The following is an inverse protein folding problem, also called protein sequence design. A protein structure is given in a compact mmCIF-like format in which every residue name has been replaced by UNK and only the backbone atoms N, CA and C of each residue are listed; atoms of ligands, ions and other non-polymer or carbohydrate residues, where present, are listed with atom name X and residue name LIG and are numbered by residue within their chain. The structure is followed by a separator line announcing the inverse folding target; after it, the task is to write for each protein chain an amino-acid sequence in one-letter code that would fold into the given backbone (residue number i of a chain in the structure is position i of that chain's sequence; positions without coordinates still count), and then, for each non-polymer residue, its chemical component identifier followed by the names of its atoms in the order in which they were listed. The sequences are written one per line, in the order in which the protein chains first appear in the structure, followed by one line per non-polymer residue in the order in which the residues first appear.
data_IF_646189872410
#
_entry.id   IF_646189872410
#
_cell.length_a   1.000
_cell.length_b   1.000
_cell.length_c   1.000
_cell.angle_alpha   90.00
_cell.angle_beta   90.00
_cell.angle_gamma   90.00
#
_symmetry.space_group_name_H-M   'P 1'
#
loop_
_entity.id
_entity.type
_entity.pdbx_description
1 polymer ?
#
# COMPACT_ATOMS: atom_id res chain seq x y z
N UNK A 1 30.01 29.30 54.46
CA UNK A 1 28.83 29.45 53.36
C UNK A 1 28.47 28.06 52.91
N UNK A 2 27.24 28.07 53.03
CA UNK A 2 26.87 26.72 52.14
C UNK A 2 25.89 27.75 51.06
N UNK A 3 26.29 27.19 50.00
CA UNK A 3 26.15 27.71 48.58
C UNK A 3 24.47 26.82 48.83
N UNK A 4 23.37 27.51 48.17
CA UNK A 4 22.17 26.73 48.23
C UNK A 4 22.17 26.47 46.41
N UNK A 5 22.53 24.96 46.70
CA UNK A 5 22.59 23.91 45.44
C UNK A 5 20.73 24.31 45.09
N UNK A 6 20.86 24.49 43.30
CA UNK A 6 19.48 24.39 43.09
C UNK A 6 19.10 23.38 43.29
N UNK A 7 17.96 22.73 44.13
CA UNK A 7 17.27 21.96 43.70
C UNK A 7 16.60 21.01 42.26
N UNK A 8 16.70 21.71 41.27
CA UNK A 8 16.57 21.63 39.79
C UNK A 8 17.53 20.58 39.23
N UNK A 9 18.98 20.21 40.24
CA UNK A 9 20.19 19.67 39.41
C UNK A 9 20.59 18.62 39.50
N UNK A 10 19.60 17.88 40.42
CA UNK A 10 19.70 16.40 41.04
C UNK A 10 18.46 15.69 40.50
N UNK A 11 17.16 16.28 39.85
CA UNK A 11 15.92 15.66 39.30
C UNK A 11 16.34 15.88 38.15
N UNK A 12 17.02 16.47 37.21
CA UNK A 12 17.16 16.22 35.85
C UNK A 12 17.53 15.53 35.10
N UNK A 13 18.75 14.42 36.21
CA UNK A 13 18.66 13.21 35.46
C UNK A 13 17.87 12.15 35.69
N UNK A 14 16.75 11.99 34.24
CA UNK A 14 15.81 10.51 34.92
C UNK A 14 16.37 9.52 34.40
N UNK A 15 17.75 9.23 34.42
CA UNK A 15 18.49 8.03 34.43
C UNK A 15 18.68 7.35 35.84
N UNK A 16 18.85 8.26 36.69
CA UNK A 16 18.98 7.81 38.53
C UNK A 16 17.81 6.95 38.93
N UNK A 17 17.92 6.72 40.08
CA UNK A 17 16.64 5.65 40.84
C UNK A 17 15.98 6.53 41.62
N UNK A 18 15.23 7.63 41.47
CA UNK A 18 14.11 8.47 41.65
C UNK A 18 12.90 7.27 41.31
N UNK A 19 12.11 7.44 43.31
CA UNK A 19 10.55 6.45 43.00
C UNK A 19 9.50 7.33 42.91
N UNK A 20 9.66 8.08 42.60
CA UNK A 20 8.68 9.02 42.49
C UNK A 20 8.03 10.05 40.91
N UNK A 21 8.34 9.00 39.49
CA UNK A 21 8.50 9.29 38.30
C UNK A 21 7.20 8.94 38.27
N UNK A 22 6.22 9.85 37.60
CA UNK A 22 4.75 9.30 36.55
C UNK A 22 5.31 10.03 35.78
N UNK A 23 4.24 9.82 34.67
CA UNK A 23 4.05 10.08 33.45
C UNK A 23 3.27 11.43 33.10
N UNK A 24 2.80 11.67 34.34
CA UNK A 24 1.53 13.31 34.38
C UNK A 24 2.96 13.89 34.99
N UNK A 25 3.91 13.86 35.73
CA UNK A 25 4.73 14.62 35.89
C UNK A 25 5.76 14.88 34.98
N UNK A 26 5.99 13.61 34.10
CA UNK A 26 6.96 13.97 32.76
C UNK A 26 6.53 15.12 31.89
N UNK A 27 4.87 14.67 31.68
CA UNK A 27 4.60 15.77 30.62
C UNK A 27 4.18 17.20 31.37
N UNK A 28 4.18 17.18 32.65
CA UNK A 28 3.80 18.97 33.39
C UNK A 28 5.72 19.39 33.25
N UNK A 29 6.88 18.52 33.21
CA UNK A 29 7.88 19.25 32.85
C UNK A 29 8.22 19.47 32.13
N UNK A 30 8.12 18.63 30.72
CA UNK A 30 7.85 19.28 29.37
C UNK A 30 7.00 20.38 28.54
N UNK A 31 5.59 20.19 29.51
CA UNK A 31 4.88 21.68 29.54
C UNK A 31 5.69 23.16 29.68
N UNK A 32 6.31 22.50 31.04
CA UNK A 32 6.73 24.18 32.07
C UNK A 32 7.54 24.19 31.16
N UNK A 33 8.71 23.52 30.77
CA UNK A 33 10.04 23.92 29.60
C UNK A 33 10.10 24.71 28.49
N UNK A 34 8.80 23.70 27.74
CA UNK A 34 8.70 24.04 26.34
C UNK A 34 7.27 24.63 25.80
N UNK A 35 6.64 24.77 27.03
CA UNK A 35 5.14 24.82 26.58
C UNK A 35 4.48 23.98 25.56
N UNK A 36 3.47 24.29 25.04
CA UNK A 36 2.78 23.42 23.40
C UNK A 36 3.86 22.95 22.72
N UNK A 37 4.74 24.01 22.64
CA UNK A 37 5.84 23.46 20.94
C UNK A 37 7.09 22.73 21.09
N UNK A 38 6.81 21.50 21.82
CA UNK A 38 8.05 20.50 22.74
C UNK A 38 8.83 20.48 21.13
N UNK A 39 10.26 20.36 21.28
CA UNK A 39 10.90 20.37 20.32
C UNK A 39 11.45 18.78 20.21
N UNK A 40 12.35 18.57 19.32
CA UNK A 40 12.79 16.98 19.19
C UNK A 40 13.29 16.40 20.71
N UNK A 41 13.13 14.82 20.73
CA UNK A 41 13.60 14.67 22.24
C UNK A 41 14.75 14.84 22.55
N UNK A 42 15.82 14.85 21.67
CA UNK A 42 17.51 14.99 21.67
C UNK A 42 17.39 16.08 22.34
N UNK A 43 16.27 17.35 22.44
CA UNK A 43 16.22 18.45 23.01
C UNK A 43 15.93 18.58 24.87
N UNK A 44 15.45 17.56 25.10
CA UNK A 44 14.51 17.19 26.50
C UNK A 44 15.52 17.02 27.63
N UNK A 45 15.12 17.03 29.07
CA UNK A 45 16.06 16.50 29.82
C UNK A 45 15.98 14.83 29.86
N UNK A 46 17.45 14.66 30.07
CA UNK A 46 18.09 13.35 29.95
C UNK A 46 16.94 12.03 30.61
N UNK A 47 16.76 11.26 29.98
CA UNK A 47 15.94 9.96 30.28
C UNK A 47 14.37 10.50 30.23
N UNK A 48 13.85 11.06 29.81
CA UNK A 48 12.33 11.55 29.70
C UNK A 48 11.65 10.88 28.03
N UNK A 49 12.32 10.99 27.69
CA UNK A 49 12.19 10.33 26.53
C UNK A 49 11.92 8.97 26.02
N UNK A 50 13.14 7.94 27.31
CA UNK A 50 13.18 6.69 27.47
C UNK A 50 11.77 6.18 28.19
N UNK A 51 11.89 6.90 29.13
CA UNK A 51 10.95 6.86 29.92
C UNK A 51 9.63 6.95 29.92
N UNK A 52 9.11 7.93 29.38
CA UNK A 52 7.59 7.83 28.14
C UNK A 52 7.93 7.14 27.34
N UNK A 53 8.69 6.69 26.67
CA UNK A 53 8.53 5.38 25.68
C UNK A 53 8.05 4.02 26.09
N UNK A 54 8.93 3.62 27.13
CA UNK A 54 8.80 2.35 27.65
C UNK A 54 7.38 2.40 28.55
N UNK A 55 6.57 3.61 28.63
CA UNK A 55 5.09 3.51 29.21
C UNK A 55 4.19 3.58 27.75
N UNK A 56 4.62 3.77 26.46
CA UNK A 56 3.82 3.40 25.09
C UNK A 56 3.75 5.12 25.10
N UNK A 57 4.53 5.92 25.49
CA UNK A 57 4.50 7.33 24.83
C UNK A 57 5.45 7.23 24.14
N UNK A 58 5.72 7.24 23.11
CA UNK A 58 7.43 7.74 22.33
C UNK A 58 7.01 8.99 22.17
N UNK A 59 8.49 9.58 21.87
CA UNK A 59 8.70 11.17 21.74
C UNK A 59 7.77 11.84 20.50
N UNK A 60 7.25 11.29 19.66
CA UNK A 60 6.55 11.61 18.33
C UNK A 60 5.34 11.52 18.84
N UNK A 61 4.38 10.85 19.81
CA UNK A 61 3.25 10.77 19.99
C UNK A 61 3.17 11.57 21.24
N UNK A 62 3.96 12.33 22.30
CA UNK A 62 3.66 13.46 23.16
C UNK A 62 3.95 14.43 22.07
N UNK A 63 4.50 14.93 21.18
CA UNK A 63 5.00 16.32 20.87
C UNK A 63 3.57 16.23 19.82
N UNK A 64 3.09 15.28 19.53
CA UNK A 64 1.61 15.23 18.92
C UNK A 64 0.61 15.84 18.98
N UNK A 65 0.33 15.30 20.55
CA UNK A 65 -0.70 15.89 21.61
C UNK A 65 -0.31 17.18 22.51
N UNK A 66 0.83 18.19 22.25
CA UNK A 66 1.18 18.83 22.95
C UNK A 66 0.87 19.81 21.47
N UNK A 67 1.73 19.58 20.47
CA UNK A 67 1.02 20.24 18.95
C UNK A 67 1.01 19.42 17.86
N UNK A 68 0.67 20.10 16.92
CA UNK A 68 0.30 18.98 15.54
C UNK A 68 1.37 18.66 15.06
N UNK A 69 1.71 17.04 14.34
CA UNK A 69 2.90 16.84 14.03
C UNK A 69 2.36 15.72 12.82
N UNK A 70 3.14 15.44 11.94
CA UNK A 70 2.73 14.13 11.04
C UNK A 70 2.66 13.38 11.41
N UNK A 71 2.88 12.38 12.92
CA UNK A 71 2.62 11.49 13.53
C UNK A 71 0.63 11.23 13.67
N UNK A 72 -0.11 12.31 14.28
CA UNK A 72 -1.60 12.37 14.11
C UNK A 72 -1.88 12.83 12.74
N UNK A 73 -1.58 13.91 12.18
CA UNK A 73 -2.13 14.21 10.71
C UNK A 73 -2.11 13.49 9.67
N UNK A 74 -1.40 12.22 10.04
CA UNK A 74 -1.05 11.13 8.95
C UNK A 74 -2.59 10.42 8.71
N UNK A 75 -3.47 10.49 10.29
CA UNK A 75 -4.91 10.02 10.22
C UNK A 75 -5.82 10.78 9.35
N UNK A 76 -5.83 12.01 9.68
CA UNK A 76 -6.33 12.87 9.04
C UNK A 76 -5.96 12.96 7.53
N UNK A 77 -4.94 12.53 7.07
CA UNK A 77 -4.73 12.85 5.64
C UNK A 77 -5.30 11.48 4.84
N UNK A 78 -5.46 10.27 5.30
CA UNK A 78 -5.65 9.29 4.93
C UNK A 78 -7.06 8.57 4.70
N UNK A 79 -8.18 9.68 6.30
CA UNK A 79 -8.97 9.57 5.84
C UNK A 79 -9.85 10.77 5.20
N UNK A 80 -9.16 11.58 4.85
CA UNK A 80 -9.69 12.60 4.04
C UNK A 80 -9.75 11.91 2.29
N UNK A 81 -8.50 11.54 2.04
CA UNK A 81 -8.12 11.12 0.98
C UNK A 81 -9.27 9.51 0.62
N UNK A 82 -9.22 8.56 1.72
CA UNK A 82 -9.77 7.28 1.49
C UNK A 82 -11.73 8.15 1.61
N UNK A 83 -12.12 9.19 1.74
CA UNK A 83 -13.63 9.57 1.64
C UNK A 83 -14.34 9.60 0.17
N UNK A 84 -14.87 8.89 0.28
CA UNK A 84 -15.93 8.51 -1.77
C UNK A 84 -16.21 9.88 -2.10
N UNK A 85 -16.75 10.40 -1.45
CA UNK A 85 -17.55 11.72 -1.63
C UNK A 85 -16.76 12.82 -2.34
N UNK A 86 -15.62 13.18 -1.42
CA UNK A 86 -14.94 14.06 -1.41
C UNK A 86 -13.57 13.76 -2.42
N UNK A 87 -13.26 12.26 -2.57
CA UNK A 87 -12.26 12.02 -3.77
C UNK A 87 -11.08 12.74 -4.37
N UNK A 88 -10.80 13.70 -3.39
CA UNK A 88 -9.64 14.75 -3.07
C UNK A 88 -8.25 14.59 -3.70
N UNK A 89 -7.45 15.00 -4.15
CA UNK A 89 -6.26 15.62 -4.05
C UNK A 89 -4.97 15.33 -3.03
N UNK A 90 -4.37 14.86 -2.92
CA UNK A 90 -3.24 14.78 -1.47
C UNK A 90 -2.43 16.54 -1.38
N UNK A 91 -2.52 16.97 -3.00
CA UNK A 91 -2.38 18.69 -2.72
C UNK A 91 -3.67 19.56 -1.69
N UNK A 92 -4.57 19.24 -2.10
CA UNK A 92 -6.32 19.51 -1.99
C UNK A 92 -5.81 19.64 -0.43
N UNK A 93 -5.58 18.19 0.26
CA UNK A 93 -5.83 18.03 2.07
C UNK A 93 -4.83 18.60 2.38
N UNK A 94 -3.53 18.40 2.19
CA UNK A 94 -2.68 19.05 2.41
C UNK A 94 -2.12 20.51 2.97
N UNK A 95 -2.30 21.26 1.43
CA UNK A 95 -2.04 22.56 1.42
C UNK A 95 -3.12 23.61 1.17
N UNK A 96 -4.40 23.08 0.68
CA UNK A 96 -5.33 23.57 0.54
C UNK A 96 -6.54 23.58 1.17
N UNK A 97 -6.30 22.53 2.33
CA UNK A 97 -7.27 22.40 3.43
C UNK A 97 -7.17 23.84 3.98
N UNK A 98 -8.54 24.54 4.92
CA UNK A 98 -7.85 25.46 5.46
C UNK A 98 -8.60 25.44 6.91
N UNK A 99 -8.60 26.32 7.95
CA UNK A 99 -9.40 26.56 9.32
C UNK A 99 -11.12 26.27 9.32
N UNK A 100 -11.27 26.79 8.09
CA UNK A 100 -13.06 26.77 8.12
C UNK A 100 -13.42 26.11 6.74
N UNK A 101 -12.40 24.91 6.53
CA UNK A 101 -12.54 23.76 5.65
C UNK A 101 -13.76 23.27 6.03
N UNK A 102 -14.33 22.73 7.00
CA UNK A 102 -15.54 22.00 7.55
C UNK A 102 -16.48 23.61 8.31
N UNK A 103 -17.87 23.84 7.52
CA UNK A 103 -18.59 24.94 7.95
C UNK A 103 -19.79 24.34 8.41
N UNK A 104 -20.65 24.53 9.30
CA UNK A 104 -22.42 24.17 9.24
C UNK A 104 -23.13 24.78 7.86
N UNK A 105 -23.67 23.56 7.44
CA UNK A 105 -24.04 24.63 5.86
C UNK A 105 -25.85 25.16 6.35
N UNK A 106 -26.17 25.59 5.62
CA UNK A 106 -27.71 26.42 5.81
C UNK A 106 -28.54 25.33 5.76
N UNK A 107 -28.28 24.04 5.26
CA UNK A 107 -29.69 23.13 5.14
C UNK A 107 -28.79 22.35 6.68
N UNK A 108 -29.77 22.43 7.58
CA UNK A 108 -30.01 21.62 8.66
C UNK A 108 -29.77 20.18 8.75
N UNK A 109 -28.36 20.02 9.26
CA UNK A 109 -27.59 18.69 9.51
C UNK A 109 -26.74 18.37 8.53
N UNK A 110 -26.82 19.48 7.73
CA UNK A 110 -25.23 19.20 6.70
C UNK A 110 -23.89 20.05 7.11
N UNK A 111 -23.07 19.40 6.90
CA UNK A 111 -21.53 20.88 6.60
C UNK A 111 -20.99 20.94 5.32
N UNK A 112 -21.08 22.28 5.13
CA UNK A 112 -20.39 22.77 3.97
C UNK A 112 -19.00 22.33 3.75
N UNK A 113 -18.26 21.61 2.74
CA UNK A 113 -16.99 21.30 2.77
C UNK A 113 -16.42 21.66 1.85
N UNK A 114 -15.74 22.88 2.05
CA UNK A 114 -14.72 23.63 1.09
C UNK A 114 -12.99 23.32 1.29
N UNK A 115 -12.26 22.79 0.28
CA UNK A 115 -11.44 22.81 0.13
C UNK A 115 -11.07 23.44 -1.75
N UNK A 116 -9.89 24.23 -1.02
CA UNK A 116 -8.88 25.01 -2.43
C UNK A 116 -8.13 23.94 -3.49
N UNK A 117 -7.90 24.62 -4.03
CA UNK A 117 -6.77 24.04 -5.05
C UNK A 117 -5.81 24.69 -5.85
N UNK A 118 -4.81 24.61 -6.15
CA UNK A 118 -3.41 25.07 -7.23
C UNK A 118 -4.26 25.09 -8.63
N UNK A 119 -4.53 24.11 -8.60
CA UNK A 119 -4.75 24.12 -10.31
C UNK A 119 -6.42 23.55 -10.42
N UNK A 120 -6.90 23.73 -11.34
CA UNK A 120 -8.69 23.17 -11.69
C UNK A 120 -9.29 23.15 -10.18
N UNK A 121 -10.65 22.68 -10.60
CA UNK A 121 -11.85 23.46 -9.47
C UNK A 121 -11.63 23.09 -7.67
N UNK A 122 -12.11 23.57 -7.28
CA UNK A 122 -11.96 23.42 -5.71
C UNK A 122 -12.78 22.29 -5.40
N UNK A 123 -12.78 21.38 -4.05
CA UNK A 123 -13.86 21.11 -3.38
C UNK A 123 -14.89 22.06 -2.89
N UNK A 124 -16.21 21.72 -2.93
CA UNK A 124 -17.47 22.18 -2.74
C UNK A 124 -18.94 21.36 -2.52
N UNK A 125 -18.46 20.96 -1.68
CA UNK A 125 -19.76 19.84 -1.22
C UNK A 125 -20.14 19.67 -0.05
N UNK A 126 -21.73 19.27 0.15
CA UNK A 126 -22.07 19.09 1.48
C UNK A 126 -21.79 17.81 1.80
N UNK A 127 -21.92 17.07 3.01
CA UNK A 127 -21.79 16.48 3.71
C UNK A 127 -22.32 16.34 4.53
N UNK A 128 -23.11 14.85 5.20
CA UNK A 128 -23.64 14.88 6.32
C UNK A 128 -23.35 15.03 7.62
N UNK A 129 -23.55 16.25 8.59
CA UNK A 129 -22.68 16.47 9.66
C UNK A 129 -21.99 15.11 10.60
N UNK A 130 -23.14 14.30 10.62
CA UNK A 130 -23.45 12.85 11.33
C UNK A 130 -22.06 12.23 10.76
N UNK A 131 -21.23 12.58 9.52
CA UNK A 131 -20.32 11.82 8.72
C UNK A 131 -19.15 12.02 9.57
N UNK A 132 -18.30 10.78 9.92
CA UNK A 132 -17.29 10.68 11.03
C UNK A 132 -16.09 11.28 10.47
N UNK A 133 -16.30 11.68 9.08
CA UNK A 133 -15.10 12.86 8.74
C UNK A 133 -15.33 14.31 9.14
N UNK A 134 -15.97 14.38 8.83
CA UNK A 134 -16.81 15.92 9.44
C UNK A 134 -16.69 16.14 10.92
N UNK A 135 -17.19 15.07 11.39
CA UNK A 135 -17.13 14.84 13.32
C UNK A 135 -15.92 15.29 13.55
N UNK A 136 -14.67 14.32 12.93
CA UNK A 136 -13.09 14.36 13.33
C UNK A 136 -12.65 15.75 12.41
N UNK A 137 -13.22 16.73 11.74
CA UNK A 137 -12.01 17.63 11.37
C UNK A 137 -12.77 18.64 11.83
N UNK A 138 -14.15 18.91 12.25
CA UNK A 138 -14.28 20.06 13.39
C UNK A 138 -14.08 20.27 14.83
N UNK A 139 -13.58 18.80 15.20
CA UNK A 139 -13.12 18.79 16.55
C UNK A 139 -11.53 19.31 16.42
N UNK A 140 -11.04 18.57 15.32
CA UNK A 140 -9.70 19.38 14.87
C UNK A 140 -9.57 20.67 14.57
N UNK A 141 -10.20 21.38 13.70
CA UNK A 141 -10.17 22.44 13.35
C UNK A 141 -10.64 23.55 14.87
N UNK A 142 -11.20 23.05 15.25
CA UNK A 142 -11.19 23.69 17.01
C UNK A 142 -10.04 23.71 18.04
N UNK A 143 -9.70 22.32 17.86
CA UNK A 143 -8.52 21.84 18.69
C UNK A 143 -7.18 22.95 18.10
N UNK A 144 -7.28 23.32 16.44
CA UNK A 144 -6.08 23.57 16.26
C UNK A 144 -6.36 25.39 16.49
N UNK A 145 -7.38 25.86 16.00
CA UNK A 145 -7.85 26.92 16.68
C UNK A 145 -7.09 27.54 18.04
N UNK A 146 -7.34 26.56 18.52
CA UNK A 146 -6.83 26.55 20.28
C UNK A 146 -5.76 26.69 20.58
N UNK A 147 -5.30 25.81 19.89
CA UNK A 147 -3.47 25.64 19.99
C UNK A 147 -2.90 26.90 19.32
N UNK A 148 -3.05 27.30 18.37
CA UNK A 148 -2.57 28.49 17.66
C UNK A 148 -2.53 29.55 18.44
N UNK A 149 -3.39 30.15 19.21
CA UNK A 149 -3.94 30.75 20.45
C UNK A 149 -2.78 31.25 21.47
N UNK A 150 -2.41 30.05 21.85
CA UNK A 150 -1.67 29.72 22.92
C UNK A 150 -0.08 29.23 22.88
N UNK A 151 0.31 29.61 21.53
CA UNK A 151 1.67 29.24 20.89
C UNK A 151 2.43 30.36 20.31
N UNK A 152 3.19 30.95 20.54
CA UNK A 152 3.97 31.98 20.06
C UNK A 152 4.24 32.11 18.65
N UNK A 153 4.00 32.94 18.01
CA UNK A 153 3.75 32.76 16.48
C UNK A 153 2.43 32.31 15.85
N UNK A 154 1.53 31.81 16.49
CA UNK A 154 0.30 31.40 16.19
C UNK A 154 -0.81 32.26 15.95
N UNK A 155 -0.52 33.62 16.25
CA UNK A 155 -1.82 34.71 16.02
C UNK A 155 -1.33 34.55 14.28
N UNK A 156 0.19 35.18 14.16
CA UNK A 156 0.30 35.36 12.77
C UNK A 156 -0.26 34.36 11.65
N UNK A 157 -0.38 32.74 12.37
CA UNK A 157 -1.01 31.94 11.16
C UNK A 157 -2.78 32.73 11.24
N UNK A 158 -3.45 32.41 12.40
CA UNK A 158 -4.59 33.03 12.64
C UNK A 158 -5.59 34.06 11.88
N UNK A 159 -4.11 35.35 11.60
CA UNK A 159 -4.26 36.58 10.56
C UNK A 159 -3.98 36.22 9.35
N UNK A 160 -3.59 34.94 8.77
CA UNK A 160 -4.03 34.83 7.28
C UNK A 160 -5.04 34.50 7.06
N UNK A 161 -5.86 35.04 5.56
CA UNK A 161 -7.28 35.13 5.22
C UNK A 161 -6.95 33.35 4.80
N UNK A 162 -5.95 32.56 4.47
CA UNK A 162 -5.93 31.42 4.33
C UNK A 162 -5.29 30.37 4.87
N UNK A 163 -5.79 30.21 6.04
CA UNK A 163 -4.94 29.30 7.46
C UNK A 163 -4.76 28.04 7.03
N UNK A 164 -3.60 27.36 6.73
CA UNK A 164 -3.78 25.79 6.50
C UNK A 164 -4.17 24.99 7.84
N UNK A 165 -4.89 23.94 7.52
CA UNK A 165 -5.00 23.20 8.41
C UNK A 165 -3.50 21.94 8.90
N UNK A 166 -2.54 21.46 7.94
CA UNK A 166 -1.97 20.43 7.94
C UNK A 166 -0.59 21.25 8.49
N UNK A 167 -0.76 22.03 9.55
CA UNK A 167 0.49 22.27 10.48
C UNK A 167 1.45 21.44 11.11
N UNK A 168 2.59 21.83 10.97
CA UNK A 168 3.06 21.03 12.09
C UNK A 168 4.32 21.98 12.68
N UNK A 169 4.99 21.31 13.88
CA UNK A 169 6.05 22.48 14.65
C UNK A 169 7.14 21.52 14.39
N UNK A 170 8.61 22.11 13.25
CA UNK A 170 10.00 21.31 13.51
C UNK A 170 10.89 22.19 13.14
N UNK A 171 12.06 21.50 13.33
CA UNK A 171 13.06 22.22 13.15
C UNK A 171 13.71 21.94 12.07
N UNK A 172 14.12 23.49 10.99
CA UNK A 172 14.58 23.56 10.20
C UNK A 172 15.87 24.89 9.95
N UNK A 173 16.97 24.55 9.21
CA UNK A 173 18.04 25.30 9.11
C UNK A 173 18.17 25.84 11.09
N UNK A 174 18.12 24.94 11.46
CA UNK A 174 18.39 24.69 13.01
C UNK A 174 17.17 25.70 13.75
N UNK A 175 16.81 26.36 13.26
CA UNK A 175 15.41 27.03 14.31
C UNK A 175 13.96 25.95 14.43
N UNK A 176 13.64 25.85 15.19
CA UNK A 176 12.20 25.09 15.42
C UNK A 176 10.76 26.24 14.63
N UNK A 177 9.80 25.91 13.92
CA UNK A 177 8.98 26.68 13.77
C UNK A 177 7.69 26.18 13.53
N UNK A 178 6.56 26.40 13.91
CA UNK A 178 5.08 26.25 12.74
C UNK A 178 5.38 26.53 11.27
N UNK A 179 5.23 25.69 10.51
CA UNK A 179 4.74 25.61 9.10
C UNK A 179 4.27 24.38 8.46
N UNK A 180 3.61 24.89 7.41
CA UNK A 180 3.25 23.65 6.17
C UNK A 180 4.41 22.58 6.27
N UNK A 181 3.72 21.35 5.57
CA UNK A 181 5.01 20.12 5.61
C UNK A 181 5.62 20.19 4.10
N UNK A 182 6.58 19.24 3.80
CA UNK A 182 6.80 19.66 2.85
C UNK A 182 6.48 18.22 1.49
N UNK A 183 6.20 18.48 0.48
CA UNK A 183 5.84 17.60 -0.78
C UNK A 183 5.88 16.51 -0.19
N UNK A 184 6.75 15.72 0.40
CA UNK A 184 7.61 14.40 0.15
C UNK A 184 6.96 13.91 1.33
N UNK A 185 6.47 14.78 2.43
CA UNK A 185 5.81 14.08 3.78
C UNK A 185 4.71 12.92 3.48
N UNK A 186 3.93 13.47 2.55
CA UNK A 186 2.43 12.84 2.77
C UNK A 186 2.54 11.20 2.17
N UNK A 187 3.67 11.57 1.61
CA UNK A 187 3.71 9.98 0.63
C UNK A 187 4.07 8.91 2.02
N UNK A 188 4.79 9.78 2.76
CA UNK A 188 5.64 8.80 4.26
C UNK A 188 4.56 8.85 5.38
N UNK A 189 3.49 9.41 5.39
CA UNK A 189 2.35 9.55 6.30
C UNK A 189 1.43 8.55 5.87
N UNK A 190 1.13 8.67 4.54
CA UNK A 190 0.11 7.30 3.82
C UNK A 190 0.88 6.13 4.30
N UNK A 191 2.40 5.75 3.85
CA UNK A 191 2.54 4.43 4.03
C UNK A 191 3.01 4.39 5.62
N UNK A 192 3.11 4.91 6.53
CA UNK A 192 3.19 4.99 7.87
C UNK A 192 1.55 4.22 8.38
N UNK A 193 0.78 5.01 7.95
CA UNK A 193 -0.67 4.46 8.32
C UNK A 193 -1.02 3.49 7.86
N UNK A 194 -1.00 3.19 6.22
CA UNK A 194 -1.06 1.47 5.70
C UNK A 194 0.03 0.62 6.26
N UNK A 195 1.02 0.68 6.65
CA UNK A 195 1.63 -0.17 7.75
C UNK A 195 1.19 -0.32 9.08
N UNK A 196 0.25 0.02 10.10
CA UNK A 196 -0.31 0.08 10.93
C UNK A 196 -1.85 -0.77 10.59
N UNK A 197 -2.27 -0.22 9.72
CA UNK A 197 -3.37 -1.30 9.32
C UNK A 197 -3.39 -2.26 8.41
N UNK A 198 -1.90 -2.53 7.97
CA UNK A 198 -1.50 -4.02 7.60
C UNK A 198 -1.34 -4.91 8.92
N UNK A 199 -1.10 -4.43 9.78
CA UNK A 199 -0.94 -5.48 10.98
C UNK A 199 -2.36 -5.77 11.46
N UNK A 200 -3.24 -5.06 11.45
CA UNK A 200 -5.19 -5.93 11.32
C UNK A 200 -5.37 -6.17 10.43
N UNK A 201 -4.55 -5.70 9.14
CA UNK A 201 -5.22 -6.50 7.89
C UNK A 201 -4.26 -6.93 6.74
N UNK A 202 -3.50 -8.06 6.74
CA UNK A 202 -2.41 -8.70 6.30
C UNK A 202 -2.55 -8.56 5.02
N UNK A 203 -3.76 -8.00 4.49
CA UNK A 203 -3.75 -8.17 2.76
C UNK A 203 -3.34 -6.24 2.31
N UNK A 204 -3.04 -5.33 3.15
CA UNK A 204 -2.39 -4.37 2.96
C UNK A 204 -1.02 -4.37 3.04
N UNK A 205 -0.06 -5.64 3.25
CA UNK A 205 1.17 -5.94 3.47
C UNK A 205 1.99 -5.64 1.83
N UNK A 206 1.36 -6.13 0.81
CA UNK A 206 1.99 -6.07 -0.24
C UNK A 206 1.82 -4.58 -0.71
N UNK A 207 1.24 -3.64 -0.25
CA UNK A 207 0.87 -1.88 -0.53
C UNK A 207 2.06 -1.62 0.31
N UNK A 208 2.62 -1.81 1.56
CA UNK A 208 3.03 -0.51 2.40
C UNK A 208 4.04 -0.13 1.76
N UNK A 209 4.55 -0.15 0.37
CA UNK A 209 6.10 0.60 0.10
C UNK A 209 5.37 1.18 -0.99
N UNK A 210 4.89 0.82 -1.99
CA UNK A 210 4.38 1.37 -2.75
C UNK A 210 3.44 2.29 -3.07
N UNK A 211 2.79 2.26 -1.93
CA UNK A 211 1.56 3.29 -1.73
C UNK A 211 1.46 4.68 -1.61
N UNK A 212 0.85 5.63 -2.48
CA UNK A 212 1.31 6.88 -2.00
C UNK A 212 -0.33 7.28 -1.92
N UNK A 213 -0.30 8.88 -1.44
CA UNK A 213 -1.69 9.52 -1.76
C UNK A 213 -2.39 9.60 -2.70
N UNK A 214 -1.05 9.56 -3.94
CA UNK A 214 -1.98 9.56 -5.35
C UNK A 214 -2.61 8.87 -5.71
N UNK A 215 -2.65 7.87 -5.27
CA UNK A 215 -3.33 6.05 -5.67
C UNK A 215 -4.86 6.48 -5.22
N UNK A 216 -5.24 7.26 -4.37
CA UNK A 216 -6.60 6.74 -3.64
C UNK A 216 -7.27 7.66 -4.27
N UNK A 217 -7.59 8.84 -5.31
CA UNK A 217 -8.45 8.99 -6.10
C UNK A 217 -8.92 8.19 -7.46
N UNK A 218 -7.67 7.27 -8.19
CA UNK A 218 -7.88 6.65 -9.13
C UNK A 218 -8.18 5.78 -8.21
N UNK A 219 -7.99 4.94 -7.58
CA UNK A 219 -9.09 3.81 -7.09
C UNK A 219 -10.46 3.83 -6.57
N UNK A 220 -10.53 5.20 -6.18
CA UNK A 220 -12.26 5.67 -6.04
C UNK A 220 -13.01 5.39 -7.41
N UNK A 221 -12.25 6.30 -8.42
CA UNK A 221 -12.61 6.51 -9.66
C UNK A 221 -12.59 4.85 -10.36
N UNK A 222 -11.75 3.73 -10.02
CA UNK A 222 -12.18 2.62 -10.19
C UNK A 222 -12.92 1.99 -9.49
N UNK A 223 -13.39 2.01 -8.32
CA UNK A 223 -14.00 1.47 -7.51
C UNK A 223 -15.79 1.61 -8.17
N UNK A 224 -15.81 2.89 -8.52
CA UNK A 224 -17.57 3.56 -8.91
C UNK A 224 -17.14 2.64 -10.64
N UNK A 225 -16.69 3.12 -11.48
CA UNK A 225 -16.94 2.49 -12.07
C UNK A 225 -17.16 0.53 -12.33
N UNK A 226 -16.66 -0.11 -11.91
CA UNK A 226 -16.72 -1.67 -11.31
C UNK A 226 -17.73 -1.56 -10.53
N UNK A 227 -18.94 -0.58 -9.73
CA UNK A 227 -19.84 -0.19 -9.07
C UNK A 227 -21.10 -0.35 -10.29
N UNK A 228 -20.65 0.23 -11.71
CA UNK A 228 -21.75 0.33 -12.68
C UNK A 228 -21.61 1.93 -13.03
N UNK A 229 -21.09 2.67 -12.17
CA UNK A 229 -21.06 4.29 -12.48
C UNK A 229 -20.51 4.59 -13.71
N UNK A 230 -21.82 5.56 -14.90
CA UNK A 230 -20.82 6.30 -15.70
C UNK A 230 -19.75 6.62 -15.76
N UNK A 231 -19.13 7.27 -17.37
CA UNK A 231 -17.79 8.16 -17.17
C UNK A 231 -18.43 9.55 -17.08
N UNK A 232 -19.49 9.73 -17.44
CA UNK A 232 -20.35 11.04 -17.02
C UNK A 232 -20.61 11.47 -15.53
N UNK A 233 -21.18 10.39 -14.25
CA UNK A 233 -21.36 10.18 -13.59
C UNK A 233 -20.04 10.66 -12.80
N UNK A 234 -18.82 10.06 -13.21
CA UNK A 234 -17.29 10.28 -12.38
C UNK A 234 -16.92 11.38 -12.77
N UNK A 235 -17.01 11.75 -13.85
CA UNK A 235 -16.80 13.50 -14.17
C UNK A 235 -17.29 14.22 -13.29
N UNK A 236 -18.24 14.00 -13.23
CA UNK A 236 -18.98 15.34 -11.81
C UNK A 236 -18.67 14.91 -10.78
N UNK A 237 -18.56 13.87 -10.26
CA UNK A 237 -18.42 13.19 -8.94
C UNK A 237 -16.61 13.49 -8.64
N UNK A 238 -15.57 13.66 -9.66
CA UNK A 238 -14.28 14.34 -9.45
C UNK A 238 -14.15 15.43 -9.82
N UNK A 239 -14.91 16.05 -10.00
CA UNK A 239 -15.11 17.55 -10.63
C UNK A 239 -13.82 17.78 -11.54
N UNK A 240 -14.06 17.19 -13.02
CA UNK A 240 -13.55 17.23 -13.88
C UNK A 240 -13.72 18.12 -14.86
N UNK A 241 -13.21 19.05 -15.60
CA UNK A 241 -13.78 19.87 -16.53
C UNK A 241 -14.30 18.68 -18.06
N UNK A 242 -13.21 17.94 -18.64
CA UNK A 242 -13.15 17.47 -19.50
C UNK A 242 -13.45 15.98 -19.08
N UNK A 243 -14.17 15.33 -20.27
CA UNK A 243 -14.06 13.21 -19.73
C UNK A 243 -12.96 12.54 -20.44
N UNK A 244 -11.69 12.96 -21.16
CA UNK A 244 -10.80 12.32 -21.28
C UNK A 244 -9.65 12.47 -19.91
N UNK A 245 -9.88 13.46 -19.17
CA UNK A 245 -9.23 13.17 -17.80
C UNK A 245 -9.69 12.28 -17.16
N UNK A 246 -11.13 12.03 -17.00
CA UNK A 246 -11.64 10.95 -16.31
C UNK A 246 -11.57 9.22 -17.04
N UNK A 247 -11.29 9.33 -18.45
CA UNK A 247 -11.03 7.93 -18.98
C UNK A 247 -9.74 7.40 -18.63
N UNK A 248 -8.69 8.43 -18.72
CA UNK A 248 -7.55 7.91 -18.00
C UNK A 248 -7.69 6.94 -16.50
N UNK A 249 -8.66 7.55 -16.06
CA UNK A 249 -8.33 6.59 -14.51
C UNK A 249 -9.59 5.18 -15.22
N UNK A 250 -10.68 5.27 -15.48
CA UNK A 250 -11.29 4.29 -15.77
C UNK A 250 -10.55 3.19 -17.07
N UNK A 251 -10.13 3.79 -18.04
CA UNK A 251 -9.83 2.96 -19.09
C UNK A 251 -8.66 1.94 -19.10
N UNK A 252 -7.62 2.44 -17.63
CA UNK A 252 -6.42 1.87 -17.38
C UNK A 252 -6.74 0.76 -16.44
N UNK A 253 -8.05 0.59 -15.40
CA UNK A 253 -8.57 -0.12 -14.28
C UNK A 253 -9.48 -0.90 -15.04
N UNK A 254 -10.15 -0.51 -15.62
CA UNK A 254 -11.37 -1.50 -16.35
C UNK A 254 -10.77 -2.75 -17.27
N UNK A 255 -9.72 -1.59 -18.42
CA UNK A 255 -8.86 -2.74 -19.42
C UNK A 255 -8.32 -3.65 -18.72
N UNK A 256 -7.22 -3.55 -17.69
CA UNK A 256 -6.70 -4.40 -16.95
C UNK A 256 -7.31 -5.45 -15.93
N UNK A 257 -8.45 -4.99 -15.23
CA UNK A 257 -8.77 -5.76 -14.61
C UNK A 257 -9.89 -6.98 -15.12
N UNK A 258 -10.98 -6.18 -16.37
CA UNK A 258 -11.32 -6.79 -17.37
C UNK A 258 -10.94 -8.08 -18.14
N UNK A 259 -9.80 -7.58 -18.51
CA UNK A 259 -8.31 -8.62 -18.95
C UNK A 259 -7.91 -9.37 -18.12
N UNK A 260 -7.93 -9.18 -16.96
CA UNK A 260 -7.25 -10.35 -16.26
C UNK A 260 -8.17 -11.38 -15.60
N UNK A 261 -9.66 -10.76 -15.03
CA UNK A 261 -10.86 -11.42 -15.52
C UNK A 261 -11.42 -12.15 -16.19
N UNK A 262 -11.21 -12.21 -17.14
CA UNK A 262 -11.36 -12.70 -18.51
C UNK A 262 -10.53 -13.54 -18.96
N UNK A 263 -9.20 -13.58 -18.51
CA UNK A 263 -8.52 -14.40 -17.96
C UNK A 263 -8.26 -15.46 -17.28
N UNK A 264 -8.54 -15.02 -16.11
CA UNK A 264 -9.11 -15.80 -14.80
C UNK A 264 -9.97 -16.74 -14.95
N UNK A 265 -11.50 -16.03 -15.54
CA UNK A 265 -12.45 -16.74 -15.98
C UNK A 265 -12.04 -18.08 -17.16
N UNK A 266 -11.29 -17.66 -17.81
CA UNK A 266 -10.83 -18.53 -19.11
C UNK A 266 -10.09 -19.36 -18.45
N UNK A 267 -9.00 -18.99 -17.77
CA UNK A 267 -8.28 -20.11 -16.64
C UNK A 267 -8.88 -21.23 -16.07
N UNK A 268 -10.05 -20.99 -15.37
CA UNK A 268 -11.19 -21.39 -14.61
C UNK A 268 -12.17 -22.54 -15.53
N UNK A 269 -12.70 -22.08 -16.80
CA UNK A 269 -13.53 -23.15 -17.96
C UNK A 269 -11.78 -24.11 -18.34
N UNK A 270 -11.13 -23.79 -18.85
CA UNK A 270 -9.61 -24.70 -19.11
C UNK A 270 -10.16 -25.85 -18.12
N UNK A 271 -9.85 -25.56 -16.66
CA UNK A 271 -9.68 -26.54 -15.72
C UNK A 271 -10.83 -27.30 -15.57
N UNK A 272 -11.85 -26.70 -15.92
CA UNK A 272 -13.62 -27.05 -15.31
C UNK A 272 -13.76 -28.00 -16.50
N UNK A 273 -13.11 -27.68 -17.80
CA UNK A 273 -13.16 -28.64 -18.90
C UNK A 273 -12.26 -29.68 -19.16
N UNK A 274 -10.80 -29.93 -17.79
CA UNK A 274 -10.08 -31.08 -17.73
C UNK A 274 -10.68 -32.32 -17.31
N UNK A 275 -11.11 -33.42 -17.93
CA UNK A 275 -11.49 -34.55 -17.53
C UNK A 275 -10.11 -35.67 -16.68
N UNK A 276 -10.89 -36.14 -15.60
CA UNK A 276 -10.41 -36.82 -14.92
C UNK A 276 -9.86 -38.53 -15.38
N UNK A 277 -10.27 -38.77 -16.89
CA UNK A 277 -9.99 -39.60 -17.36
C UNK A 277 -9.07 -40.15 -18.22
N UNK A 278 -8.25 -38.73 -18.87
CA UNK A 278 -7.56 -39.01 -19.32
C UNK A 278 -5.73 -38.29 -18.93
N UNK A 279 -4.83 -39.05 -19.73
CA UNK A 279 -3.26 -38.38 -18.78
C UNK A 279 -3.23 -37.53 -18.96
N UNK A 280 -2.31 -36.73 -18.25
CA UNK A 280 -1.84 -35.81 -18.05
C UNK A 280 -0.31 -35.62 -18.62
N UNK A 281 0.20 -34.91 -19.97
CA UNK A 281 0.93 -35.46 -20.61
C UNK A 281 2.46 -34.85 -20.04
N UNK A 282 2.78 -34.09 -18.82
CA UNK A 282 3.63 -33.81 -18.01
C UNK A 282 4.17 -32.38 -18.84
N UNK A 283 3.19 -31.55 -19.38
CA UNK A 283 3.56 -30.70 -20.26
C UNK A 283 2.03 -29.55 -19.95
N UNK A 284 0.98 -30.22 -19.30
CA UNK A 284 -0.33 -29.43 -19.30
C UNK A 284 -1.03 -29.72 -19.80
N UNK A 285 -1.07 -30.55 -20.98
CA UNK A 285 -2.04 -31.49 -21.52
C UNK A 285 -2.90 -32.71 -21.23
N UNK A 286 -4.03 -32.51 -21.91
CA UNK A 286 -4.09 -34.20 -21.73
C UNK A 286 -4.89 -34.83 -23.25
N UNK A 287 -4.43 -36.15 -23.29
CA UNK A 287 -3.93 -37.10 -24.48
C UNK A 287 -5.60 -37.94 -24.60
N UNK A 288 -6.02 -38.08 -25.58
CA UNK A 288 -7.26 -39.11 -25.88
C UNK A 288 -8.85 -39.06 -26.36
N UNK A 289 -9.14 -37.26 -26.24
CA UNK A 289 -10.64 -37.55 -26.78
C UNK A 289 -10.47 -38.09 -28.22
N UNK A 290 -11.68 -38.84 -28.21
CA UNK A 290 -12.12 -39.12 -29.48
C UNK A 290 -12.91 -37.97 -31.06
N UNK A 291 -12.74 -36.60 -30.34
CA UNK A 291 -13.39 -35.64 -31.35
C UNK A 291 -12.23 -35.42 -32.57
N UNK A 292 -11.36 -36.43 -32.73
CA UNK A 292 -10.76 -36.17 -34.33
C UNK A 292 -10.07 -37.81 -34.51
N UNK A 293 -11.48 -38.95 -35.16
CA UNK A 293 -10.67 -39.76 -35.22
C UNK A 293 -9.28 -40.00 -36.46
N UNK A 294 -8.89 -39.46 -37.15
CA UNK A 294 -8.16 -39.45 -38.23
C UNK A 294 -7.07 -38.95 -37.56
N UNK A 295 -6.34 -38.97 -36.03
CA UNK A 295 -5.49 -38.68 -35.52
C UNK A 295 -5.20 -39.93 -34.80
N UNK A 296 -3.89 -41.36 -35.49
CA UNK A 296 -3.31 -42.12 -34.25
C UNK A 296 -2.30 -41.60 -34.26
N UNK A 297 -2.71 -41.87 -32.49
CA UNK A 297 -1.16 -41.16 -31.93
C UNK A 297 0.32 -42.05 -32.11
N UNK A 298 1.35 -41.39 -32.39
CA UNK A 298 2.44 -41.94 -32.72
C UNK A 298 3.04 -41.93 -31.29
N UNK A 299 2.63 -41.92 -30.22
CA UNK A 299 3.78 -41.36 -28.73
C UNK A 299 3.56 -40.03 -28.41
N UNK A 300 4.16 -39.76 -27.16
CA UNK A 300 4.06 -38.53 -26.25
C UNK A 300 5.34 -37.82 -27.36
N UNK A 301 6.10 -38.58 -27.78
CA UNK A 301 7.67 -38.08 -28.92
C UNK A 301 6.72 -37.06 -29.97
N UNK A 302 5.76 -37.71 -30.35
CA UNK A 302 5.12 -36.82 -31.53
C UNK A 302 4.07 -35.95 -31.42
N UNK A 303 3.85 -35.03 -30.31
CA UNK A 303 2.84 -34.22 -29.36
C UNK A 303 3.23 -33.06 -30.12
N UNK A 304 4.40 -32.78 -30.90
CA UNK A 304 5.00 -31.29 -30.89
C UNK A 304 4.18 -30.51 -32.40
N UNK A 305 3.34 -31.77 -33.19
CA UNK A 305 2.81 -30.51 -34.44
C UNK A 305 1.31 -31.59 -34.35
N UNK A 306 1.25 -31.74 -33.17
CA UNK A 306 -0.46 -32.23 -32.87
C UNK A 306 -1.70 -31.29 -33.05
N UNK A 307 -2.37 -30.95 -34.87
CA UNK A 307 -3.11 -30.23 -34.51
C UNK A 307 -4.65 -29.94 -33.51
N UNK A 308 -4.39 -30.97 -32.80
CA UNK A 308 -5.26 -31.24 -31.75
C UNK A 308 -4.73 -30.28 -30.64
N UNK A 309 -3.63 -29.43 -30.82
CA UNK A 309 -2.97 -28.68 -29.44
C UNK A 309 -3.80 -27.45 -29.01
N UNK A 310 -3.90 -27.18 -27.63
CA UNK A 310 -4.07 -25.83 -27.06
C UNK A 310 -3.56 -25.21 -26.04
N UNK A 311 -3.40 -24.36 -26.14
CA UNK A 311 -2.66 -23.16 -25.23
C UNK A 311 -3.12 -23.84 -23.87
N UNK A 312 -2.00 -23.71 -22.96
CA UNK A 312 -2.49 -23.98 -21.34
C UNK A 312 -1.41 -22.85 -20.41
N UNK A 313 -1.76 -22.27 -19.85
CA UNK A 313 -1.11 -21.34 -18.59
C UNK A 313 -0.48 -21.52 -17.19
N UNK A 314 0.61 -21.26 -16.92
CA UNK A 314 1.32 -21.31 -15.77
C UNK A 314 0.88 -21.83 -14.56
N UNK A 315 1.24 -22.79 -13.83
CA UNK A 315 0.54 -23.39 -12.51
C UNK A 315 1.73 -23.85 -12.02
N UNK A 316 1.58 -24.00 -10.60
CA UNK A 316 2.79 -24.37 -9.72
C UNK A 316 3.41 -25.76 -9.74
N UNK A 317 2.24 -26.54 -10.04
CA UNK A 317 2.83 -28.20 -10.21
C UNK A 317 2.93 -28.20 -11.47
N UNK A 318 3.31 -27.45 -12.70
CA UNK A 318 3.75 -27.78 -13.99
C UNK A 318 5.00 -26.92 -13.72
N UNK A 319 4.89 -26.07 -13.27
CA UNK A 319 6.49 -25.22 -12.96
C UNK A 319 7.33 -26.50 -12.44
N UNK A 320 6.82 -27.34 -11.50
CA UNK A 320 7.48 -28.32 -10.54
C UNK A 320 7.87 -29.64 -11.67
N UNK A 321 6.83 -30.26 -12.58
CA UNK A 321 7.06 -31.17 -13.66
C UNK A 321 8.57 -30.78 -14.31
N UNK A 322 8.29 -29.44 -15.03
CA UNK A 322 9.09 -28.99 -15.80
C UNK A 322 10.59 -29.14 -14.98
N UNK A 323 10.71 -28.28 -13.42
CA UNK A 323 12.26 -28.54 -13.01
C UNK A 323 12.65 -30.29 -12.87
N UNK A 324 11.76 -30.79 -12.46
CA UNK A 324 11.98 -32.48 -12.29
C UNK A 324 12.00 -33.11 -13.61
N UNK A 325 12.14 -32.90 -14.98
CA UNK A 325 12.45 -33.14 -15.84
C UNK A 325 14.16 -32.79 -16.31
N UNK A 326 13.79 -31.10 -16.15
CA UNK A 326 15.49 -30.75 -16.32
C UNK A 326 16.38 -31.16 -15.29
N UNK A 327 15.69 -31.27 -14.08
CA UNK A 327 17.08 -31.90 -13.34
C UNK A 327 17.73 -33.22 -13.59
N UNK A 328 16.31 -34.05 -14.08
CA UNK A 328 16.47 -35.39 -14.19
C UNK A 328 17.94 -35.46 -15.48
N UNK A 329 16.94 -34.56 -16.48
CA UNK A 329 18.13 -35.04 -18.04
C UNK A 329 19.78 -34.52 -17.60
N UNK A 330 19.44 -32.93 -16.80
CA UNK A 330 21.16 -32.76 -16.75
C UNK A 330 21.38 -33.73 -16.00
N UNK A 331 21.06 -34.15 -14.94
CA UNK A 331 22.24 -35.36 -13.84
C UNK A 331 21.71 -36.58 -14.73
N UNK A 332 21.56 -37.08 -15.70
CA UNK A 332 21.72 -38.00 -16.68
C UNK A 332 22.43 -38.18 -18.07
N UNK A 333 22.80 -36.93 -18.83
CA UNK A 333 23.67 -36.62 -19.86
C UNK A 333 24.55 -37.18 -20.06
N UNK A 334 25.43 -37.62 -19.02
CA UNK A 334 26.83 -38.41 -19.78
C UNK A 334 26.17 -39.53 -19.88
N UNK A 335 25.35 -40.09 -19.12
CA UNK A 335 24.63 -41.94 -19.34
C UNK A 335 24.14 -41.72 -20.94
N UNK A 336 22.85 -40.69 -21.54
CA UNK A 336 22.35 -40.73 -21.83
C UNK A 336 22.72 -40.30 -23.65
N UNK A 337 23.52 -39.66 -23.60
CA UNK A 337 25.10 -39.23 -24.87
C UNK A 337 25.71 -40.32 -25.27
N UNK A 338 26.08 -41.21 -24.09
CA UNK A 338 27.05 -42.72 -23.98
C UNK A 338 26.07 -43.71 -24.43
N UNK A 339 24.79 -44.10 -24.04
CA UNK A 339 24.19 -44.81 -24.63
C UNK A 339 23.22 -44.97 -25.95
N UNK A 340 23.13 -43.61 -26.04
CA UNK A 340 22.63 -43.03 -27.88
C UNK A 340 22.68 -41.96 -27.90
N UNK A 341 23.78 -41.77 -29.03
CA UNK A 341 23.60 -40.38 -29.24
C UNK A 341 23.23 -39.63 -30.11
N UNK A 342 22.65 -40.65 -30.75
CA UNK A 342 21.34 -40.39 -31.94
C UNK A 342 19.88 -39.69 -31.33
N UNK A 343 19.63 -40.39 -30.50
CA UNK A 343 18.26 -40.00 -29.52
C UNK A 343 18.72 -38.76 -28.58
N UNK A 344 19.80 -38.79 -28.08
CA UNK A 344 20.80 -37.85 -27.45
C UNK A 344 20.51 -36.06 -28.53
N UNK A 345 21.02 -36.32 -29.06
CA UNK A 345 20.70 -34.78 -30.18
C UNK A 345 19.16 -34.59 -30.24
N UNK A 346 18.78 -35.34 -30.80
CA UNK A 346 17.57 -35.42 -31.68
C UNK A 346 16.02 -35.15 -30.81
N UNK A 347 16.48 -35.89 -29.42
CA UNK A 347 15.89 -35.82 -28.41
C UNK A 347 15.83 -34.80 -27.45
N UNK A 348 17.19 -35.23 -26.38
CA UNK A 348 17.42 -34.94 -24.73
C UNK A 348 17.94 -33.96 -25.13
N UNK A 349 18.67 -33.32 -25.79
CA UNK A 349 19.24 -32.31 -25.62
C UNK A 349 18.10 -30.61 -26.38
N UNK A 350 17.25 -31.36 -27.34
CA UNK A 350 15.86 -30.76 -27.63
C UNK A 350 14.98 -30.27 -25.76
N UNK A 351 14.81 -31.43 -25.75
CA UNK A 351 13.91 -31.45 -24.09
C UNK A 351 14.89 -30.60 -22.71
N UNK A 352 15.69 -30.77 -23.06
CA UNK A 352 16.22 -30.25 -22.26
C UNK A 352 16.46 -28.22 -22.46
N UNK A 353 16.40 -28.16 -23.46
CA UNK A 353 16.65 -26.24 -24.24
C UNK A 353 15.52 -26.06 -24.01
N UNK A 354 14.12 -26.90 -23.79
CA UNK A 354 12.87 -26.52 -24.10
C UNK A 354 12.34 -26.18 -22.16
N UNK A 355 12.62 -27.34 -21.87
CA UNK A 355 12.37 -26.68 -20.04
C UNK A 355 13.30 -25.73 -19.39
N UNK A 356 14.59 -25.72 -20.13
CA UNK A 356 15.45 -24.05 -19.56
C UNK A 356 14.87 -22.79 -20.03
N UNK A 357 14.00 -23.13 -21.88
CA UNK A 357 13.73 -21.80 -21.79
C UNK A 357 12.13 -21.40 -21.09
N UNK A 358 11.29 -22.52 -20.71
CA UNK A 358 10.30 -22.80 -20.22
C UNK A 358 10.44 -22.11 -18.82
N UNK A 359 11.11 -22.78 -17.54
CA UNK A 359 11.81 -21.83 -16.57
C UNK A 359 12.29 -20.22 -16.36
N UNK A 360 12.84 -20.26 -17.62
CA UNK A 360 13.94 -18.86 -18.16
C UNK A 360 12.70 -17.68 -17.71
N UNK A 361 11.11 -18.35 -18.56
CA UNK A 361 10.08 -17.27 -18.54
C UNK A 361 9.01 -17.03 -17.01
N UNK A 362 9.27 -18.28 -16.03
CA UNK A 362 8.75 -18.40 -14.61
C UNK A 362 9.72 -17.07 -13.87
N UNK A 363 9.35 -16.70 -12.99
CA UNK A 363 9.65 -15.47 -12.34
C UNK A 363 10.35 -16.25 -10.91
N UNK A 364 11.41 -15.63 -10.00
CA UNK A 364 12.53 -16.14 -9.19
C UNK A 364 10.99 -16.90 -7.71
N UNK A 365 10.32 -16.42 -7.55
CA UNK A 365 9.38 -17.18 -6.54
C UNK A 365 8.03 -18.08 -6.93
N UNK A 366 7.80 -17.81 -8.23
CA UNK A 366 7.10 -18.91 -9.03
C UNK A 366 8.01 -20.73 -8.83
N UNK A 367 9.27 -19.95 -8.96
CA UNK A 367 9.93 -21.62 -8.97
C UNK A 367 10.20 -21.81 -7.66
N UNK A 368 10.45 -21.12 -6.49
CA UNK A 368 10.78 -21.26 -4.94
C UNK A 368 9.30 -22.06 -5.04
N UNK A 369 8.11 -21.38 -5.17
CA UNK A 369 7.18 -22.48 -5.17
C UNK A 369 7.10 -23.55 -5.25
N UNK A 370 7.45 -23.89 -6.80
CA UNK A 370 7.23 -25.29 -7.07
C UNK A 370 8.85 -26.61 -6.68
N UNK A 371 9.78 -25.85 -6.25
CA UNK A 371 10.51 -26.65 -5.58
C UNK A 371 10.36 -27.78 -4.81
N UNK A 372 8.90 -26.67 -3.78
CA UNK A 372 8.33 -27.44 -2.54
C UNK A 372 7.77 -28.55 -2.89
N UNK A 373 7.40 -28.47 -4.32
CA UNK A 373 6.24 -29.63 -4.92
C UNK A 373 7.12 -31.08 -5.62
N UNK A 374 8.56 -30.69 -6.62
CA UNK A 374 8.99 -31.28 -7.03
C UNK A 374 9.54 -32.73 -6.48
N UNK A 375 9.66 -32.63 -5.64
CA UNK A 375 10.26 -33.75 -4.45
C UNK A 375 9.34 -35.30 -4.27
N UNK A 376 7.85 -34.66 -4.74
CA UNK A 376 7.17 -35.58 -4.89
C UNK A 376 6.57 -36.20 -6.34
N UNK A 377 7.39 -35.66 -7.36
CA UNK A 377 7.45 -36.20 -8.57
C UNK A 377 7.50 -36.73 -9.41
N UNK A 378 6.71 -38.25 -10.02
CA UNK A 378 7.18 -39.63 -10.29
C UNK A 378 7.70 -38.67 -11.92
N UNK A 379 8.69 -38.92 -12.46
CA UNK A 379 9.00 -38.82 -14.07
C UNK A 379 8.40 -40.17 -14.39
N UNK A 380 7.67 -40.32 -15.41
CA UNK A 380 7.55 -41.41 -15.71
C UNK A 380 8.32 -41.96 -17.11
N UNK A 381 9.36 -41.14 -17.29
CA UNK A 381 10.51 -42.10 -18.19
C UNK A 381 11.54 -42.60 -17.18
N UNK A 382 10.99 -42.88 -16.23
CA UNK A 382 12.23 -43.80 -14.99
C UNK A 382 12.31 -44.95 -15.28
N UNK A 383 12.16 -45.44 -16.22
CA UNK A 383 12.64 -47.30 -16.47
C UNK A 383 12.89 -47.00 -17.33
#
# INVERSE_FOLDING_TARGET
MRGVKDYRLSEGDWASIATNRTLKLALQILYSHFGRLIPSSNDWPLGIGDFCKSRGWPPRRIQSAFFTSAYNLQYFLVAALSHKELAPNVDTVVFYAYLDAFVPSIESGNMAVHMGKKRGSPIDKELSRKDPLCVAFCAYQTRLKKLLKEVKGGQDWLLKEDCELFLHFTKSKGRYSIRCFDKSTSSYMVRSVTKQLAKQHPEFNALVNEVTGENFKPTIAAVEILSGSSLSQLKYKLNHKHLSTTEGYGIRVETQNLQDRKLANFQEYLLSQRSKEFPDTGNGYQCGREEVPEVTCGGIEMCFDCPAKRVVLKDPKLIAEWLAYFRWIEANEQRLKFNNKKRWAEYWQLKLAEYSALLAKCSRAEVLEAESVVANIKIALMD
#
